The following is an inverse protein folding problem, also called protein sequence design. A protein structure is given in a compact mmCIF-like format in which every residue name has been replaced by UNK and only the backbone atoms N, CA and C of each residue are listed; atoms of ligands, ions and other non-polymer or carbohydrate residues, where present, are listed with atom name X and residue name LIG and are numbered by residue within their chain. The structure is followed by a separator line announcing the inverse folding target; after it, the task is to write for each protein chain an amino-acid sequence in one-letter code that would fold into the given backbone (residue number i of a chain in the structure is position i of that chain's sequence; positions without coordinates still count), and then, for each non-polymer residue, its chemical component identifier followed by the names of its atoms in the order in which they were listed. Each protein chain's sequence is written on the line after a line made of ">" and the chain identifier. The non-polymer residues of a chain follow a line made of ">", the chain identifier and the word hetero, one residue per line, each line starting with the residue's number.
data_IF_202512662961
#
_entry.id   IF_202512662961
#
_cell.length_a   1.000
_cell.length_b   1.000
_cell.length_c   1.000
_cell.angle_alpha   90.00
_cell.angle_beta   90.00
_cell.angle_gamma   90.00
#
_symmetry.space_group_name_H-M   'P 1'
#
loop_
_entity.id
_entity.type
_entity.pdbx_description
1 polymer ?
#
# COMPACT_ATOMS: atom_id res chain seq x y z
N UNK A 1 -27.87 -30.99 -11.26
CA UNK A 1 -26.24 -30.41 -10.20
C UNK A 1 -25.35 -29.85 -11.12
N UNK A 2 -24.45 -29.83 -12.11
CA UNK A 2 -23.33 -28.95 -12.46
C UNK A 2 -23.49 -27.63 -12.81
N UNK A 3 -24.72 -27.93 -13.91
CA UNK A 3 -25.37 -26.64 -14.60
C UNK A 3 -25.84 -25.63 -13.79
N UNK A 4 -26.27 -25.59 -12.27
CA UNK A 4 -26.82 -25.17 -11.66
C UNK A 4 -25.94 -24.60 -10.53
N UNK A 5 -24.62 -24.97 -10.34
CA UNK A 5 -23.20 -24.65 -9.81
C UNK A 5 -22.97 -23.75 -10.38
N UNK A 6 -23.08 -23.77 -11.89
CA UNK A 6 -22.07 -23.32 -12.95
C UNK A 6 -22.71 -21.82 -12.79
N UNK A 7 -24.52 -21.70 -13.55
CA UNK A 7 -24.68 -20.42 -12.71
C UNK A 7 -24.73 -19.62 -11.76
N UNK A 8 -24.87 -20.05 -10.41
CA UNK A 8 -24.79 -19.21 -9.17
C UNK A 8 -23.21 -18.55 -8.81
N UNK A 9 -22.25 -19.23 -9.78
CA UNK A 9 -20.65 -18.96 -9.68
C UNK A 9 -20.58 -18.01 -10.41
N UNK A 10 -21.29 -18.44 -11.54
CA UNK A 10 -21.39 -16.92 -12.31
C UNK A 10 -22.04 -15.62 -12.56
N UNK A 11 -23.09 -16.06 -11.94
CA UNK A 11 -24.16 -14.99 -11.02
C UNK A 11 -23.13 -14.35 -9.76
N UNK A 12 -22.19 -14.63 -9.22
CA UNK A 12 -21.39 -13.95 -8.25
C UNK A 12 -20.18 -13.28 -9.04
N UNK A 13 -19.76 -14.33 -9.62
CA UNK A 13 -18.48 -13.23 -10.24
C UNK A 13 -19.35 -11.66 -11.31
N UNK A 14 -20.38 -12.04 -11.54
CA UNK A 14 -20.61 -11.10 -12.75
C UNK A 14 -21.04 -9.69 -11.40
N UNK A 15 -21.41 -10.09 -10.15
CA UNK A 15 -21.76 -9.05 -9.54
C UNK A 15 -20.60 -8.69 -8.66
N UNK A 16 -19.80 -9.61 -8.35
CA UNK A 16 -18.21 -9.14 -7.45
C UNK A 16 -17.49 -7.86 -8.76
N UNK A 17 -17.29 -8.96 -10.23
CA UNK A 17 -16.60 -7.99 -10.73
C UNK A 17 -17.09 -6.69 -11.40
N UNK A 18 -18.32 -6.79 -11.55
CA UNK A 18 -19.47 -5.30 -11.89
C UNK A 18 -19.16 -4.39 -10.85
N UNK A 19 -19.14 -4.80 -9.75
CA UNK A 19 -18.44 -4.06 -8.33
C UNK A 19 -16.96 -3.33 -8.70
N UNK A 20 -16.25 -3.99 -8.64
CA UNK A 20 -14.78 -4.26 -8.35
C UNK A 20 -14.52 -3.07 -9.54
N UNK A 21 -14.70 -3.18 -11.02
CA UNK A 21 -14.37 -2.93 -11.91
C UNK A 21 -13.87 -1.42 -11.91
N UNK A 22 -14.55 -0.38 -11.29
CA UNK A 22 -14.04 1.02 -11.43
C UNK A 22 -12.57 1.45 -9.94
N UNK A 23 -12.84 0.42 -9.52
CA UNK A 23 -11.51 0.21 -8.33
C UNK A 23 -10.42 -0.38 -9.06
N UNK A 24 -10.35 -1.86 -9.66
CA UNK A 24 -9.49 -2.21 -10.25
C UNK A 24 -8.90 -1.68 -11.04
N UNK A 25 -9.23 -1.00 -12.00
CA UNK A 25 -8.78 0.02 -12.85
C UNK A 25 -8.10 1.39 -12.12
N UNK A 26 -8.58 2.06 -10.96
CA UNK A 26 -8.11 3.19 -10.66
C UNK A 26 -6.92 2.14 -9.65
N UNK A 27 -7.03 1.02 -8.85
CA UNK A 27 -5.76 1.13 -8.33
C UNK A 27 -4.77 0.19 -9.01
N UNK A 28 -4.76 -0.25 -10.28
CA UNK A 28 -4.08 -1.14 -11.08
C UNK A 28 -3.37 0.04 -11.84
N UNK A 29 -4.09 1.19 -11.95
CA UNK A 29 -3.49 2.47 -12.80
C UNK A 29 -2.72 3.33 -11.75
N UNK A 30 -3.06 3.65 -10.81
CA UNK A 30 -1.91 4.82 -9.91
C UNK A 30 -0.95 3.50 -8.87
N UNK A 31 -1.25 2.48 -9.18
CA UNK A 31 0.02 1.47 -9.28
C UNK A 31 0.94 1.16 -9.79
N UNK A 32 0.35 1.61 -10.74
CA UNK A 32 1.47 1.28 -12.14
C UNK A 32 2.10 2.57 -12.24
N UNK A 33 1.63 3.66 -11.78
CA UNK A 33 2.45 5.17 -11.92
C UNK A 33 3.50 4.92 -10.68
N UNK A 34 2.95 4.28 -9.54
CA UNK A 34 3.73 4.52 -7.99
C UNK A 34 5.00 3.17 -8.50
N UNK A 35 5.04 2.46 -9.03
CA UNK A 35 6.44 1.36 -9.68
C UNK A 35 7.34 2.10 -10.21
N UNK A 36 7.32 3.71 -11.06
CA UNK A 36 8.17 4.08 -11.32
C UNK A 36 8.30 5.44 -10.69
N UNK A 37 7.82 5.53 -9.21
CA UNK A 37 8.49 6.79 -8.36
C UNK A 37 9.54 7.40 -8.12
N UNK A 38 10.64 6.27 -8.11
CA UNK A 38 12.12 6.78 -8.09
C UNK A 38 12.79 7.77 -9.46
N UNK A 39 11.86 6.89 -10.58
CA UNK A 39 12.83 7.47 -11.72
C UNK A 39 11.30 8.41 -12.35
N UNK A 40 10.30 8.68 -12.28
CA UNK A 40 9.16 9.68 -12.13
C UNK A 40 9.72 10.98 -11.50
N UNK A 41 10.62 10.63 -10.06
CA UNK A 41 11.16 11.72 -9.68
C UNK A 41 12.47 12.43 -10.13
N UNK A 42 13.28 11.50 -10.57
CA UNK A 42 14.70 11.61 -10.75
C UNK A 42 14.32 12.50 -12.46
N UNK A 43 13.63 12.60 -12.94
CA UNK A 43 13.41 12.85 -13.96
C UNK A 43 12.42 13.84 -14.35
N UNK A 44 11.10 13.86 -13.65
CA UNK A 44 9.62 15.02 -13.59
C UNK A 44 10.29 16.05 -12.81
N UNK A 45 10.68 15.31 -11.90
CA UNK A 45 11.22 15.98 -10.41
C UNK A 45 12.74 16.74 -9.80
N UNK A 46 13.39 16.35 -11.27
CA UNK A 46 14.99 15.99 -11.43
C UNK A 46 15.65 17.57 -10.61
N UNK A 47 14.76 18.69 -11.33
CA UNK A 47 14.94 19.97 -10.22
C UNK A 47 15.11 20.49 -8.96
N UNK A 48 14.67 19.23 -8.63
CA UNK A 48 14.56 19.44 -6.67
C UNK A 48 15.00 17.86 -6.41
N UNK A 49 15.14 17.12 -7.30
CA UNK A 49 15.71 15.52 -6.12
C UNK A 49 17.40 15.54 -6.71
N UNK A 50 17.54 15.92 -7.69
CA UNK A 50 18.84 15.47 -8.43
C UNK A 50 20.40 16.91 -8.26
N UNK A 51 20.80 16.65 -7.92
CA UNK A 51 22.14 17.56 -7.28
C UNK A 51 23.23 16.89 -8.19
N UNK A 52 23.96 18.17 -9.01
CA UNK A 52 25.31 17.38 -8.95
C UNK A 52 26.45 17.11 -7.68
N UNK A 53 27.32 16.42 -7.59
CA UNK A 53 28.10 15.99 -6.96
C UNK A 53 29.22 16.33 -6.79
N UNK A 54 29.82 17.26 -5.24
CA UNK A 54 30.88 18.11 -5.40
C UNK A 54 32.11 17.47 -4.82
N UNK A 55 32.90 17.93 -4.88
CA UNK A 55 34.34 17.28 -4.65
C UNK A 55 34.51 17.82 -2.82
N UNK A 56 33.65 18.85 -2.31
CA UNK A 56 33.52 19.59 -1.10
C UNK A 56 32.53 18.50 -0.37
N UNK A 57 32.78 18.10 0.95
CA UNK A 57 32.41 17.65 2.13
C UNK A 57 30.60 18.01 1.69
N UNK A 58 29.43 17.73 2.22
CA UNK A 58 28.26 18.07 2.48
C UNK A 58 28.27 18.85 3.95
N UNK A 59 27.63 20.32 3.66
CA UNK A 59 27.12 20.48 4.87
C UNK A 59 26.51 19.96 5.98
N UNK A 60 26.36 20.62 6.98
CA UNK A 60 25.98 19.28 8.27
C UNK A 60 24.25 19.63 8.54
N UNK A 61 23.98 18.52 8.33
CA UNK A 61 22.65 18.39 8.83
C UNK A 61 21.91 20.09 9.74
N UNK A 62 22.37 20.73 10.71
CA UNK A 62 22.06 21.51 11.61
C UNK A 62 22.25 22.90 10.54
N UNK A 63 23.10 23.05 9.55
CA UNK A 63 22.97 24.05 8.94
C UNK A 63 22.02 23.77 7.55
N UNK A 64 21.56 22.85 7.30
CA UNK A 64 20.44 22.65 5.99
C UNK A 64 19.57 22.63 6.76
N UNK A 65 18.77 22.37 7.78
CA UNK A 65 17.59 22.82 8.75
C UNK A 65 18.03 24.30 8.92
N UNK A 66 18.93 24.88 9.23
CA UNK A 66 18.65 26.67 9.27
C UNK A 66 18.14 27.07 7.87
N UNK A 67 19.06 26.83 6.74
CA UNK A 67 18.55 27.29 5.69
C UNK A 67 17.22 27.38 5.47
N UNK A 68 16.73 25.51 5.70
CA UNK A 68 15.48 25.52 5.53
C UNK A 68 14.43 26.46 6.79
N UNK A 69 14.85 26.66 8.04
CA UNK A 69 13.95 27.33 8.44
C UNK A 69 13.43 28.71 8.11
N UNK A 70 14.59 29.32 7.61
CA UNK A 70 14.73 30.58 6.59
C UNK A 70 13.69 30.70 5.68
N UNK A 71 13.15 30.18 5.33
CA UNK A 71 12.18 29.68 4.46
C UNK A 71 11.15 30.42 4.97
N UNK A 72 10.65 29.51 6.36
CA UNK A 72 9.80 30.03 7.15
C UNK A 72 9.96 30.24 8.58
N UNK A 73 10.45 31.42 8.79
CA UNK A 73 10.97 31.61 10.04
C UNK A 73 10.05 31.41 11.51
N UNK A 74 8.40 31.03 11.18
CA UNK A 74 7.88 30.62 12.14
C UNK A 74 7.38 28.87 11.90
N UNK A 75 8.50 28.58 11.29
CA UNK A 75 7.97 27.19 10.98
C UNK A 75 8.80 26.74 12.27
N UNK A 76 8.35 24.96 12.37
CA UNK A 76 9.25 24.13 13.31
C UNK A 76 9.70 22.63 12.13
N UNK A 77 11.37 22.43 12.85
CA UNK A 77 11.40 21.59 11.58
C UNK A 77 11.58 20.04 12.61
N UNK A 78 10.68 19.20 11.97
CA UNK A 78 10.26 17.87 12.49
C UNK A 78 11.04 17.00 12.09
N UNK A 79 11.23 16.71 10.85
CA UNK A 79 12.54 15.86 10.18
C UNK A 79 13.73 16.24 9.03
N UNK A 80 14.75 15.58 9.55
CA UNK A 80 15.48 15.62 7.99
C UNK A 80 15.84 14.08 7.57
N UNK A 81 15.58 14.45 5.85
CA UNK A 81 16.24 12.97 5.99
C UNK A 81 17.62 13.17 5.00
N UNK A 82 18.60 12.71 5.07
CA UNK A 82 19.66 12.75 4.19
C UNK A 82 19.83 12.50 3.32
N UNK A 83 20.58 13.25 1.90
CA UNK A 83 21.05 12.54 0.57
C UNK A 83 20.75 10.88 0.66
N UNK A 84 20.38 10.54 -0.21
CA UNK A 84 20.46 8.46 -0.73
C UNK A 84 21.91 8.33 -1.37
N UNK A 85 22.46 9.45 -1.88
CA UNK A 85 23.58 9.38 -2.56
C UNK A 85 24.29 10.46 -2.46
N UNK A 86 25.52 10.68 -3.22
CA UNK A 86 25.91 11.89 -3.76
C UNK A 86 25.12 12.56 -4.68
N UNK A 87 24.45 11.98 -5.47
CA UNK A 87 23.50 13.25 -6.64
C UNK A 87 22.37 13.35 -5.81
N UNK A 88 21.90 12.93 -4.78
CA UNK A 88 20.76 13.39 -4.34
C UNK A 88 20.50 14.49 -3.56
N UNK A 89 19.30 15.24 -3.91
CA UNK A 89 19.32 16.51 -2.64
C UNK A 89 18.29 15.86 -1.12
N UNK A 90 19.19 17.17 0.04
CA UNK A 90 18.85 16.74 1.27
C UNK A 90 17.21 17.36 1.32
N UNK A 91 16.60 16.39 2.32
CA UNK A 91 15.00 16.78 2.65
C UNK A 91 14.68 17.82 4.10
N UNK A 92 14.51 18.69 4.61
CA UNK A 92 13.74 19.34 5.42
C UNK A 92 12.42 19.28 5.68
N UNK A 93 11.73 18.26 6.63
CA UNK A 93 10.55 18.68 6.78
C UNK A 93 10.19 19.83 8.26
N UNK A 94 9.48 20.74 7.11
CA UNK A 94 9.10 21.60 8.59
C UNK A 94 7.26 21.70 8.38
N UNK A 95 7.26 22.24 9.95
CA UNK A 95 5.72 22.35 10.44
C UNK A 95 5.21 23.49 10.18
N UNK A 96 4.44 23.99 9.22
CA UNK A 96 4.12 25.41 8.81
C UNK A 96 2.58 25.36 9.38
N UNK A 97 2.06 26.39 10.48
CA UNK A 97 0.32 26.31 10.43
C UNK A 97 -0.29 24.68 10.24
N UNK A 98 0.48 23.96 11.29
CA UNK A 98 0.19 22.36 11.20
C UNK A 98 0.10 21.68 10.17
N UNK A 99 0.78 22.19 9.07
CA UNK A 99 0.95 21.54 7.74
C UNK A 99 2.66 21.27 7.48
N UNK A 100 2.67 19.97 7.09
CA UNK A 100 4.14 19.03 6.74
C UNK A 100 4.67 19.85 5.09
N UNK A 101 5.79 20.84 5.50
CA UNK A 101 6.23 21.40 3.98
C UNK A 101 7.44 20.71 3.57
N UNK A 102 8.23 19.85 2.57
CA UNK A 102 9.21 19.06 2.28
C UNK A 102 9.77 20.64 2.08
N UNK A 103 11.12 20.58 2.35
CA UNK A 103 12.63 21.68 1.74
C UNK A 103 12.93 20.73 1.29
N UNK A 104 13.58 20.88 -0.03
CA UNK A 104 14.24 20.23 -1.04
C UNK A 104 15.55 21.36 -0.73
N UNK A 105 16.97 20.47 -0.50
CA UNK A 105 18.20 21.24 -0.66
C UNK A 105 19.53 20.96 -1.25
N UNK A 106 19.89 21.19 -2.09
CA UNK A 106 21.38 21.04 -2.38
C UNK A 106 22.20 20.68 -0.64
N UNK A 107 22.95 19.83 -0.88
CA UNK A 107 23.41 19.39 0.50
C UNK A 107 25.15 19.86 0.34
N UNK A 108 25.48 20.51 -0.90
CA UNK A 108 26.88 20.99 -1.13
C UNK A 108 26.74 22.26 -0.58
N UNK A 109 25.93 22.69 -1.36
CA UNK A 109 25.74 24.57 -0.90
C UNK A 109 24.95 25.09 -0.35
N UNK A 110 23.99 23.97 0.25
CA UNK A 110 23.01 24.94 0.62
C UNK A 110 21.53 25.54 0.57
N UNK A 111 21.58 25.54 -1.05
CA UNK A 111 20.56 26.45 -1.43
C UNK A 111 19.26 25.53 -1.14
N UNK A 112 18.25 26.27 -1.49
CA UNK A 112 16.77 25.89 -1.50
C UNK A 112 16.58 25.35 -3.14
N UNK A 113 15.90 23.62 -3.27
CA UNK A 113 16.02 23.81 -4.44
C UNK A 113 14.60 23.79 -4.58
N UNK A 114 13.40 23.23 -3.80
CA UNK A 114 11.98 23.48 -4.01
C UNK A 114 11.29 23.58 -2.78
N UNK A 115 9.97 24.10 -2.33
CA UNK A 115 9.46 23.83 -1.03
C UNK A 115 7.39 23.62 -1.35
N UNK A 116 7.32 22.40 -1.08
CA UNK A 116 6.26 21.45 -1.71
C UNK A 116 5.74 20.99 -0.37
N UNK A 117 3.96 21.32 -0.02
CA UNK A 117 3.33 20.50 0.78
C UNK A 117 3.35 19.39 1.14
N UNK A 118 3.96 18.44 1.81
CA UNK A 118 3.87 17.12 2.09
C UNK A 118 2.78 16.41 1.01
N UNK A 119 1.46 16.85 1.45
CA UNK A 119 0.46 16.20 1.09
C UNK A 119 0.15 16.19 -0.60
N UNK A 120 0.87 17.41 -1.23
CA UNK A 120 0.57 17.99 -2.74
C UNK A 120 1.92 17.10 -3.52
N UNK A 121 2.84 16.41 -3.21
CA UNK A 121 4.03 15.86 -3.41
C UNK A 121 2.90 14.58 -4.68
N UNK A 122 3.94 14.64 -5.99
CA UNK A 122 2.75 13.95 -6.80
C UNK A 122 2.72 12.08 -6.14
N UNK A 123 3.86 11.57 -5.57
CA UNK A 123 3.79 10.06 -5.32
C UNK A 123 2.69 10.25 -4.08
N UNK A 124 2.93 11.17 -3.12
CA UNK A 124 1.89 11.09 -1.79
C UNK A 124 0.30 11.25 -2.36
N UNK A 125 0.31 12.23 -3.54
CA UNK A 125 -1.27 12.03 -4.46
C UNK A 125 -1.70 10.61 -5.21
N UNK A 126 -0.61 10.27 -5.63
CA UNK A 126 -0.77 8.63 -5.95
C UNK A 126 -0.82 7.89 -5.41
N UNK A 127 -0.53 8.28 -4.41
CA UNK A 127 -0.40 6.88 -2.94
C UNK A 127 -1.84 6.94 -2.52
N UNK A 128 -2.10 8.22 -2.05
CA UNK A 128 -3.46 8.45 -1.29
C UNK A 128 -5.25 7.98 -2.68
N UNK A 129 -4.61 8.64 -3.85
CA UNK A 129 -5.66 7.74 -4.91
C UNK A 129 -5.69 6.68 -4.82
N UNK A 130 -4.75 5.96 -4.32
CA UNK A 130 -4.68 4.44 -4.92
C UNK A 130 -5.03 3.84 -3.51
N UNK A 131 -4.94 4.13 -2.24
CA UNK A 131 -5.53 4.13 -1.19
C UNK A 131 -6.83 4.05 -0.84
N UNK A 132 -7.64 5.24 -1.73
CA UNK A 132 -8.97 6.34 -1.49
C UNK A 132 -8.84 7.24 -0.43
N UNK A 133 -7.64 7.13 -0.06
CA UNK A 133 -7.68 7.93 1.47
C UNK A 133 -8.16 9.48 1.07
N UNK A 134 -7.88 10.00 0.15
CA UNK A 134 -8.96 11.18 0.19
C UNK A 134 -10.24 11.38 0.33
N UNK A 135 -10.46 10.46 0.06
CA UNK A 135 -12.24 10.34 0.54
C UNK A 135 -12.91 9.59 1.84
N UNK A 136 -11.49 9.60 2.59
CA UNK A 136 -11.78 9.19 3.88
C UNK A 136 -11.87 7.50 4.43
N UNK A 137 -12.10 7.17 5.73
CA UNK A 137 -11.87 5.91 5.74
C UNK A 137 -12.82 5.14 5.51
N UNK A 138 -13.64 5.15 5.27
CA UNK A 138 -15.29 4.15 4.85
C UNK A 138 -14.55 3.96 3.05
N UNK A 139 -14.29 5.10 2.66
CA UNK A 139 -13.67 4.92 0.86
C UNK A 139 -12.56 4.45 0.98
N UNK A 140 -11.25 4.71 1.85
CA UNK A 140 -9.93 3.55 1.97
C UNK A 140 -10.79 1.52 2.38
N UNK A 141 -11.39 1.65 3.40
CA UNK A 141 -12.02 0.35 3.52
C UNK A 141 -12.76 0.09 2.34
N UNK A 142 -13.27 0.03 1.35
CA UNK A 142 -13.40 0.09 0.20
C UNK A 142 -12.12 -0.70 -0.79
N UNK A 143 -10.86 -0.43 -0.53
CA UNK A 143 -9.65 -0.85 -0.82
C UNK A 143 -10.09 -2.37 -0.58
N UNK A 144 -10.19 -2.64 0.91
CA UNK A 144 -10.28 -4.02 1.71
C UNK A 144 -11.11 -4.48 0.90
N UNK A 145 -12.53 -4.36 0.59
CA UNK A 145 -13.56 -4.88 0.14
C UNK A 145 -13.14 -5.85 -1.28
N UNK A 146 -12.46 -4.97 -1.92
CA UNK A 146 -12.03 -4.79 -3.48
C UNK A 146 -10.81 -5.78 -3.22
N UNK A 147 -9.95 -5.96 -2.39
CA UNK A 147 -8.92 -7.34 -2.39
C UNK A 147 -9.47 -8.49 -1.83
N UNK A 148 -10.41 -7.92 -0.39
CA UNK A 148 -11.31 -9.58 -0.69
C UNK A 148 -12.26 -9.77 -1.94
N UNK A 149 -12.59 -9.48 -2.72
CA UNK A 149 -13.27 -9.37 -3.62
C UNK A 149 -12.49 -9.94 -4.87
N UNK A 150 -11.11 -9.32 -5.08
CA UNK A 150 -10.45 -9.98 -6.00
C UNK A 150 -9.63 -11.37 -5.98
N UNK A 151 -9.89 -11.79 -4.43
CA UNK A 151 -9.59 -13.41 -4.53
C UNK A 151 -10.60 -13.69 -4.76
N UNK A 152 -11.59 -13.64 -4.42
CA UNK A 152 -13.10 -14.33 -5.01
C UNK A 152 -13.31 -14.75 -6.25
N UNK A 153 -12.89 -13.55 -7.50
CA UNK A 153 -12.63 -13.30 -8.52
C UNK A 153 -12.16 -14.03 -9.04
N UNK A 154 -10.69 -14.14 -8.74
CA UNK A 154 -10.08 -15.09 -9.18
C UNK A 154 -10.39 -16.43 -9.02
N UNK A 155 -10.83 -17.30 -7.97
CA UNK A 155 -11.17 -18.29 -7.60
C UNK A 155 -12.04 -19.02 -8.38
N UNK A 156 -13.59 -17.92 -8.62
CA UNK A 156 -14.69 -17.91 -9.22
C UNK A 156 -14.40 -18.01 -10.97
N UNK A 157 -13.42 -17.13 -11.18
CA UNK A 157 -12.95 -17.52 -12.17
C UNK A 157 -12.59 -18.22 -13.52
N UNK A 158 -11.20 -18.82 -12.23
CA UNK A 158 -10.59 -20.19 -12.47
C UNK A 158 -11.57 -21.46 -12.59
N UNK A 159 -12.80 -21.31 -11.87
CA UNK A 159 -13.86 -22.56 -11.62
C UNK A 159 -14.54 -22.32 -13.08
N UNK A 160 -14.72 -21.01 -13.18
CA UNK A 160 -15.54 -20.57 -14.81
C UNK A 160 -15.06 -21.33 -16.04
N UNK A 161 -13.48 -21.03 -15.90
CA UNK A 161 -12.43 -21.11 -17.14
C UNK A 161 -11.97 -22.45 -17.22
N UNK A 162 -12.35 -23.17 -16.18
CA UNK A 162 -11.63 -24.82 -16.11
C UNK A 162 -12.38 -25.42 -17.46
N UNK A 163 -11.33 -25.94 -18.23
CA UNK A 163 -11.47 -26.45 -19.59
C UNK A 163 -12.44 -27.36 -19.61
N UNK A 164 -13.11 -28.51 -18.94
CA UNK A 164 -14.20 -29.32 -19.31
C UNK A 164 -14.75 -29.77 -20.61
N UNK A 165 -13.33 -30.62 -21.17
CA UNK A 165 -13.60 -30.85 -22.62
C UNK A 165 -13.53 -30.00 -23.84
N UNK A 166 -13.09 -28.71 -23.63
CA UNK A 166 -13.37 -27.56 -24.00
C UNK A 166 -11.85 -27.38 -24.97
N UNK A 167 -11.34 -27.32 -26.36
CA UNK A 167 -9.91 -26.93 -26.69
C UNK A 167 -10.29 -25.81 -27.01
N UNK A 168 -10.65 -24.71 -27.47
CA UNK A 168 -10.90 -23.34 -28.20
C UNK A 168 -11.53 -22.57 -27.32
N UNK A 169 -10.63 -21.28 -27.20
CA UNK A 169 -11.03 -20.06 -25.84
C UNK A 169 -10.39 -20.80 -24.49
N UNK A 170 -9.89 -21.59 -24.51
CA UNK A 170 -9.32 -21.87 -23.21
C UNK A 170 -7.92 -21.22 -23.23
N UNK A 171 -7.14 -21.78 -23.76
CA UNK A 171 -5.53 -20.70 -23.89
C UNK A 171 -5.37 -19.75 -25.59
N UNK A 172 -6.54 -19.54 -26.56
CA UNK A 172 -6.62 -19.15 -27.35
C UNK A 172 -7.70 -18.12 -27.56
N UNK A 173 -7.28 -17.24 -28.19
CA UNK A 173 -7.90 -15.78 -28.73
C UNK A 173 -9.14 -16.70 -30.23
N UNK A 174 -9.95 -16.38 -29.67
CA UNK A 174 -10.90 -16.89 -31.17
C UNK A 174 -11.92 -15.50 -31.43
N UNK A 175 -12.10 -15.48 -33.00
CA UNK A 175 -12.57 -14.54 -33.68
C UNK A 175 -11.51 -13.15 -33.53
N UNK A 176 -12.49 -11.89 -34.26
CA UNK A 176 -11.87 -10.11 -33.86
C UNK A 176 -12.71 -9.78 -33.00
N UNK A 177 -12.27 -8.55 -32.71
CA UNK A 177 -12.64 -7.78 -31.97
C UNK A 177 -14.57 -7.17 -31.38
N UNK A 178 -15.09 -7.25 -33.15
CA UNK A 178 -16.02 -6.96 -33.30
C UNK A 178 -17.20 -8.28 -32.70
N UNK A 179 -16.72 -9.56 -32.35
CA UNK A 179 -17.36 -10.66 -32.25
C UNK A 179 -17.02 -10.59 -30.45
N UNK A 180 -18.42 -10.98 -29.87
CA UNK A 180 -18.46 -11.25 -28.49
C UNK A 180 -17.58 -11.92 -27.65
N UNK A 181 -17.34 -13.36 -28.91
CA UNK A 181 -16.15 -14.63 -28.43
C UNK A 181 -15.34 -13.96 -28.40
N UNK A 182 -14.71 -13.06 -28.45
CA UNK A 182 -13.11 -12.51 -28.67
C UNK A 182 -12.59 -12.09 -27.58
N UNK A 183 -14.17 -11.11 -26.87
CA UNK A 183 -13.90 -10.35 -25.83
C UNK A 183 -13.82 -11.37 -24.46
N UNK A 184 -14.59 -12.30 -24.79
CA UNK A 184 -14.55 -13.51 -23.46
C UNK A 184 -13.37 -14.51 -23.67
N UNK A 185 -12.60 -14.99 -24.87
CA UNK A 185 -11.59 -15.45 -24.88
C UNK A 185 -10.57 -14.75 -24.04
N UNK A 186 -10.41 -13.32 -24.64
CA UNK A 186 -9.22 -12.32 -24.17
C UNK A 186 -9.62 -12.42 -22.54
N UNK A 187 -11.04 -12.17 -22.06
CA UNK A 187 -10.95 -12.05 -20.63
C UNK A 187 -10.44 -13.21 -19.91
N UNK A 188 -11.03 -14.52 -20.42
CA UNK A 188 -10.59 -16.00 -19.76
C UNK A 188 -9.14 -16.44 -19.94
N UNK A 189 -8.81 -16.30 -21.13
CA UNK A 189 -7.16 -16.62 -21.23
C UNK A 189 -5.85 -15.22 -20.34
N UNK A 190 -6.55 -13.99 -20.45
CA UNK A 190 -5.40 -12.90 -19.85
C UNK A 190 -6.49 -13.50 -17.80
N UNK A 191 -7.10 -14.08 -18.10
CA UNK A 191 -7.57 -14.24 -16.30
C UNK A 191 -6.70 -15.07 -16.23
N UNK A 192 -6.17 -16.32 -16.98
CA UNK A 192 -5.70 -17.64 -16.64
C UNK A 192 -4.25 -17.32 -16.31
N UNK A 193 -3.46 -16.08 -16.91
CA UNK A 193 -2.19 -15.91 -16.77
C UNK A 193 -1.73 -15.39 -15.80
N UNK A 194 -2.73 -14.01 -15.59
CA UNK A 194 -2.66 -13.01 -14.65
C UNK A 194 -3.44 -13.39 -13.49
N UNK A 195 -4.44 -14.32 -12.82
CA UNK A 195 -5.03 -14.72 -11.98
C UNK A 195 -3.93 -14.64 -10.70
N UNK A 196 -2.91 -15.75 -10.70
CA UNK A 196 -2.05 -15.63 -9.69
C UNK A 196 -1.04 -14.30 -9.34
N UNK A 197 -1.16 -13.61 -10.48
CA UNK A 197 -0.20 -11.98 -9.66
C UNK A 197 -1.50 -11.35 -9.51
N UNK A 198 -2.69 -11.15 -9.46
CA UNK A 198 -3.67 -10.77 -8.63
C UNK A 198 -4.14 -11.19 -7.34
N UNK A 199 -4.03 -12.42 -7.60
CA UNK A 199 -4.29 -12.91 -6.13
C UNK A 199 -3.01 -12.32 -4.96
N UNK A 200 -1.78 -12.32 -5.60
CA UNK A 200 -0.60 -12.27 -4.77
C UNK A 200 -0.46 -10.14 -4.97
N UNK A 201 -0.89 -9.74 -5.49
CA UNK A 201 -1.30 -8.18 -5.36
C UNK A 201 -1.92 -7.69 -4.19
N UNK A 202 -3.36 -9.02 -4.12
CA UNK A 202 -4.62 -8.54 -3.22
C UNK A 202 -3.75 -9.29 -1.84
N UNK A 203 -3.21 -10.27 -1.83
CA UNK A 203 -2.73 -10.63 -0.42
C UNK A 203 -1.39 -9.94 -0.14
N UNK A 204 -0.73 -9.28 -0.92
CA UNK A 204 0.65 -8.72 -0.41
C UNK A 204 0.02 -7.14 -0.09
N UNK A 205 -1.18 -6.53 -0.52
CA UNK A 205 -2.38 -5.05 -0.64
C UNK A 205 -3.13 -5.37 1.12
N UNK A 206 -3.73 -6.52 1.41
CA UNK A 206 -4.68 -6.54 2.27
C UNK A 206 -3.89 -6.31 3.68
N UNK A 207 -2.38 -6.85 4.22
CA UNK A 207 -1.72 -6.04 5.30
C UNK A 207 -2.01 -4.69 5.51
N UNK A 208 -1.79 -3.64 4.52
CA UNK A 208 -2.27 -2.20 4.78
C UNK A 208 -3.93 -1.44 5.19
N UNK A 209 -4.61 -2.81 4.99
CA UNK A 209 -6.15 -2.45 5.39
C UNK A 209 -6.29 -1.89 6.25
N UNK A 210 -7.25 -0.82 6.50
CA UNK A 210 -7.67 -0.78 7.97
C UNK A 210 -8.30 -1.52 8.92
N UNK A 211 -8.88 -2.45 8.73
CA UNK A 211 -9.62 -3.19 9.33
C UNK A 211 -8.57 -4.71 9.19
N UNK A 212 -9.11 -5.18 8.10
CA UNK A 212 -7.90 -7.04 8.03
C UNK A 212 -6.16 -6.75 8.55
N UNK A 213 -5.65 -5.67 7.91
CA UNK A 213 -4.26 -5.14 7.69
C UNK A 213 -4.12 -4.88 9.71
N UNK A 214 -4.86 -3.79 10.03
CA UNK A 214 -4.60 -3.75 11.66
C UNK A 214 -5.14 -5.14 12.51
N UNK A 215 -5.97 -5.61 12.07
CA UNK A 215 -5.82 -7.51 13.23
C UNK A 215 -4.82 -8.24 12.88
N UNK A 216 -4.13 -8.39 11.87
CA UNK A 216 -3.34 -9.12 11.17
C UNK A 216 -2.04 -8.53 12.00
N UNK A 217 -2.07 -7.65 11.83
CA UNK A 217 -0.94 -6.34 12.63
C UNK A 217 -0.36 -6.98 14.57
N UNK A 218 -2.03 -6.87 15.11
CA UNK A 218 -2.33 -6.92 16.48
C UNK A 218 -1.71 -8.43 16.52
N UNK A 219 -2.41 -9.12 16.19
CA UNK A 219 -2.21 -10.80 16.40
C UNK A 219 -0.91 -11.40 15.96
N UNK A 220 -0.13 -10.43 14.92
CA UNK A 220 1.30 -11.32 14.60
C UNK A 220 2.10 -10.81 16.00
N UNK A 221 1.86 -9.08 16.26
CA UNK A 221 2.34 -8.72 17.54
C UNK A 221 2.03 -9.42 18.82
N UNK A 222 1.15 -9.50 19.06
CA UNK A 222 0.64 -10.50 20.11
C UNK A 222 1.44 -12.07 20.12
N UNK A 223 1.59 -12.52 19.10
CA UNK A 223 1.86 -13.50 18.81
C UNK A 223 3.70 -13.67 18.64
N UNK A 224 4.57 -12.57 18.76
CA UNK A 224 5.85 -12.37 19.15
C UNK A 224 6.16 -12.55 17.54
N UNK A 225 5.32 -12.46 16.40
CA UNK A 225 5.57 -13.00 15.29
C UNK A 225 5.86 -11.49 14.21
N UNK A 226 5.75 -10.61 14.60
CA UNK A 226 5.63 -9.27 14.15
C UNK A 226 6.53 -8.66 14.94
N UNK A 227 6.28 -7.20 15.92
CA UNK A 227 7.26 -6.25 16.16
C UNK A 227 8.09 -6.95 17.40
N UNK A 228 9.18 -6.56 17.17
CA UNK A 228 10.43 -7.58 18.57
C UNK A 228 10.19 -6.37 19.82
N UNK A 229 8.68 -7.14 20.48
CA UNK A 229 8.32 -5.82 21.75
C UNK A 229 9.48 -6.05 22.57
N UNK A 230 10.44 -6.92 22.61
CA UNK A 230 11.40 -7.06 24.05
C UNK A 230 12.34 -6.17 23.92
N UNK A 231 12.63 -5.27 22.90
CA UNK A 231 13.11 -4.39 22.78
C UNK A 231 12.68 -2.93 23.57
N UNK A 232 11.17 -3.08 23.63
CA UNK A 232 10.67 -2.11 24.86
C UNK A 232 10.44 -2.34 25.88
N UNK A 233 11.35 -3.52 26.29
CA UNK A 233 11.19 -3.99 27.96
C UNK A 233 11.85 -3.02 28.40
N UNK A 234 10.72 -2.91 30.29
CA UNK A 234 11.54 -1.50 30.91
C UNK A 234 12.06 -0.34 30.60
N UNK A 235 10.91 0.06 29.48
CA UNK A 235 11.41 1.67 29.09
C UNK A 235 10.03 2.54 28.52
N UNK A 236 10.12 3.90 29.50
CA UNK A 236 9.29 4.79 29.60
C UNK A 236 9.40 5.22 27.99
N UNK A 237 7.76 5.45 27.29
CA UNK A 237 7.37 5.39 25.99
C UNK A 237 5.91 6.08 26.16
N UNK A 238 6.12 7.00 24.87
CA UNK A 238 5.21 7.88 23.95
C UNK A 238 4.25 7.29 23.94
N UNK A 239 2.75 7.61 24.03
CA UNK A 239 1.96 7.35 23.16
C UNK A 239 1.97 7.67 21.77
N UNK A 240 2.44 8.03 21.23
CA UNK A 240 2.82 9.18 19.74
C UNK A 240 3.33 7.67 19.19
N UNK A 241 3.11 7.11 17.96
CA UNK A 241 3.75 5.92 17.73
C UNK A 241 4.09 6.63 16.66
N UNK A 242 5.56 5.52 16.73
CA UNK A 242 6.75 5.86 15.67
C UNK A 242 6.54 6.18 13.70
N UNK A 243 5.54 5.54 13.72
CA UNK A 243 4.84 6.24 12.38
C UNK A 243 4.33 7.59 12.10
N UNK A 244 3.72 8.16 12.75
CA UNK A 244 3.65 9.84 13.24
C UNK A 244 5.14 10.80 13.20
N UNK A 245 6.61 10.29 13.95
CA UNK A 245 7.74 10.63 13.75
C UNK A 245 8.38 10.52 13.03
N UNK A 246 8.27 9.12 12.59
CA UNK A 246 9.19 8.88 10.65
C UNK A 246 8.07 8.09 10.04
N UNK A 247 8.55 8.93 8.70
CA UNK A 247 8.12 8.48 7.71
C UNK A 247 8.48 6.96 6.74
N UNK A 248 9.62 6.87 7.15
CA UNK A 248 10.52 5.41 7.23
C UNK A 248 9.89 4.02 7.65
N UNK A 249 9.56 4.31 8.96
CA UNK A 249 9.73 3.66 9.98
C UNK A 249 9.27 2.01 9.29
N UNK A 250 8.25 2.08 8.49
CA UNK A 250 7.79 0.93 7.79
C UNK A 250 6.60 0.41 8.15
N UNK A 251 6.38 -0.82 7.62
CA UNK A 251 5.26 -1.30 8.10
C UNK A 251 5.28 -1.72 9.45
N UNK A 252 5.89 -2.84 9.68
CA UNK A 252 5.98 -3.35 10.78
C UNK A 252 6.52 -2.49 12.30
N UNK A 253 7.05 -1.60 11.71
CA UNK A 253 7.82 -0.85 13.21
C UNK A 253 6.39 0.44 13.16
N UNK A 254 5.42 0.55 12.16
CA UNK A 254 4.65 2.39 12.28
C UNK A 254 4.11 2.30 13.55
N UNK A 255 3.62 0.84 14.11
CA UNK A 255 2.69 1.68 15.42
C UNK A 255 3.44 1.37 16.76
N UNK A 256 5.08 1.26 16.50
CA UNK A 256 5.90 0.79 17.64
C UNK A 256 5.55 1.92 18.28
N UNK A 257 5.63 1.93 19.67
CA UNK A 257 5.77 3.32 20.97
C UNK A 257 6.99 3.94 20.53
N UNK A 258 7.48 5.07 20.63
CA UNK A 258 8.95 5.98 20.74
C UNK A 258 9.14 5.94 22.09
N UNK A 259 10.61 5.16 22.63
CA UNK A 259 10.65 5.46 23.69
C UNK A 259 11.24 7.09 24.23
N UNK A 260 11.29 6.88 25.19
CA UNK A 260 11.18 8.67 26.06
C UNK A 260 12.73 8.93 26.63
N UNK A 261 13.35 10.08 25.82
CA UNK A 261 14.81 10.49 27.06
C UNK A 261 14.57 10.63 28.22
N UNK A 262 15.59 10.63 29.03
CA UNK A 262 15.85 11.05 30.26
C UNK A 262 16.14 12.69 30.54
N UNK A 263 15.95 13.61 30.78
CA UNK A 263 16.53 14.86 31.03
C UNK A 263 17.70 14.67 32.07
N UNK A 264 18.85 15.51 31.33
CA UNK A 264 19.78 15.64 32.96
C UNK A 264 19.71 17.09 32.77
N UNK A 265 20.35 17.14 33.94
CA UNK A 265 21.12 18.75 34.63
C UNK A 265 22.59 18.86 33.90
N UNK A 266 23.19 19.68 33.06
CA UNK A 266 22.09 20.73 32.97
C UNK A 266 21.58 19.78 31.07
N UNK A 267 20.14 20.57 30.82
CA UNK A 267 19.40 20.83 29.48
C UNK A 267 20.12 20.46 28.67
N UNK A 268 21.17 20.05 28.13
CA UNK A 268 21.96 20.84 26.69
C UNK A 268 21.79 19.07 26.10
N UNK A 269 20.78 19.39 25.08
CA UNK A 269 20.93 18.06 23.92
C UNK A 269 22.30 18.17 22.97
N UNK A 270 22.55 17.06 22.28
CA UNK A 270 23.56 16.54 21.53
C UNK A 270 23.50 17.42 20.34
N UNK A 271 22.13 18.05 20.13
CA UNK A 271 22.20 18.60 18.42
C UNK A 271 22.52 17.25 17.29
N UNK A 272 21.80 17.66 16.21
CA UNK A 272 21.62 16.94 15.05
C UNK A 272 22.77 16.41 14.56
N UNK A 273 23.44 16.90 14.65
CA UNK A 273 24.74 16.80 13.94
C UNK A 273 25.30 15.65 14.67
N UNK A 274 25.26 15.47 15.97
CA UNK A 274 26.04 14.79 16.45
C UNK A 274 25.56 13.54 16.52
N UNK A 275 23.56 13.52 16.51
CA UNK A 275 22.64 12.75 16.58
C UNK A 275 22.95 12.02 14.91
N UNK A 276 23.06 12.59 13.63
CA UNK A 276 23.27 12.06 12.86
C UNK A 276 24.79 11.17 12.42
N UNK A 277 25.81 11.95 13.08
CA UNK A 277 26.87 11.04 12.78
C UNK A 277 27.36 9.60 14.06
N UNK A 278 26.29 9.75 15.42
CA UNK A 278 26.06 8.62 16.04
C UNK A 278 24.98 7.37 14.74
N UNK A 279 24.24 7.58 14.26
CA UNK A 279 23.29 7.15 13.15
C UNK A 279 24.46 6.42 12.20
N UNK A 280 25.13 7.15 11.53
CA UNK A 280 26.51 6.64 10.73
C UNK A 280 27.82 5.90 11.44
N UNK A 281 27.71 5.78 12.84
CA UNK A 281 29.07 5.19 13.38
C UNK A 281 28.38 3.94 13.82
N UNK A 282 27.12 3.80 13.99
CA UNK A 282 26.36 2.71 14.33
C UNK A 282 26.16 1.80 12.94
N UNK A 283 26.13 2.10 12.02
CA UNK A 283 25.53 1.55 10.53
C UNK A 283 24.51 1.99 9.95
N UNK A 284 23.80 3.08 10.69
CA UNK A 284 22.67 3.24 9.51
C UNK A 284 22.68 3.41 8.44
N UNK A 285 21.47 2.97 7.47
CA UNK A 285 21.96 2.92 6.14
C UNK A 285 21.49 4.25 5.56
N UNK A 286 22.17 4.54 4.24
CA UNK A 286 22.16 5.93 3.76
C UNK A 286 20.72 6.42 3.10
N UNK A 287 20.43 7.40 3.01
CA UNK A 287 19.21 8.09 3.15
C UNK A 287 17.84 7.62 3.96
N UNK A 288 18.22 7.85 5.59
CA UNK A 288 17.24 7.35 6.39
C UNK A 288 16.60 8.89 6.76
N UNK A 289 15.53 8.61 7.42
CA UNK A 289 15.07 9.99 7.85
C UNK A 289 15.21 9.96 9.75
N UNK A 290 15.01 11.36 9.84
CA UNK A 290 15.60 11.07 11.55
C UNK A 290 14.71 12.54 11.71
N UNK A 291 13.71 11.97 12.60
CA UNK A 291 12.60 13.11 13.77
C UNK A 291 13.91 14.18 14.68
N UNK A 292 13.28 14.83 14.53
CA UNK A 292 13.80 16.08 15.37
C UNK A 292 13.25 15.99 17.13
N UNK A 293 13.81 15.98 18.21
CA UNK A 293 12.99 16.16 19.50
C UNK A 293 11.87 17.79 19.51
N UNK A 294 10.85 17.75 19.79
CA UNK A 294 9.95 18.62 19.97
C UNK A 294 10.03 19.38 21.83
N UNK A 295 9.93 18.02 22.33
CA UNK A 295 10.07 18.47 23.57
C UNK A 295 11.48 17.87 24.80
N UNK A 296 11.39 18.13 25.81
CA UNK A 296 12.40 17.40 26.76
C UNK A 296 12.63 16.47 26.77
N UNK A 297 11.68 15.69 26.27
CA UNK A 297 11.29 13.70 26.81
C UNK A 297 11.56 13.15 25.29
N UNK A 298 11.38 13.93 24.52
CA UNK A 298 11.58 13.02 23.01
C UNK A 298 12.68 12.61 22.74
N UNK A 299 13.13 11.74 21.66
CA UNK A 299 14.28 11.51 21.09
C UNK A 299 14.71 11.86 19.92
N UNK A 300 15.51 11.39 19.21
CA UNK A 300 16.07 11.22 17.71
C UNK A 300 15.39 10.00 17.10
N UNK A 301 14.50 10.42 16.39
CA UNK A 301 13.74 8.89 15.98
C UNK A 301 14.68 8.79 14.77
N UNK A 302 14.99 7.67 14.16
CA UNK A 302 15.74 7.66 12.64
C UNK A 302 15.42 6.46 11.93
N UNK A 303 15.17 6.12 11.00
CA UNK A 303 14.46 5.09 10.19
C UNK A 303 14.70 5.35 8.94
N UNK A 304 15.23 3.71 8.02
CA UNK A 304 15.51 3.82 6.94
C UNK A 304 14.78 2.67 6.39
N UNK A 305 14.46 3.19 5.19
CA UNK A 305 13.43 1.81 4.59
C UNK A 305 13.75 1.59 2.67
N UNK A 306 14.92 1.37 2.55
CA UNK A 306 15.39 1.40 1.54
C UNK A 306 14.86 0.15 0.55
N UNK A 307 15.15 -0.30 -0.64
CA UNK A 307 14.09 -0.66 -1.52
C UNK A 307 14.73 -2.03 -1.51
N UNK A 308 16.33 -2.14 -0.74
CA UNK A 308 16.47 -3.83 -0.14
C UNK A 308 15.91 -3.70 1.11
N UNK A 309 14.84 -4.37 1.21
CA UNK A 309 14.39 -4.19 2.95
C UNK A 309 15.15 -5.11 3.99
N UNK A 310 15.78 -5.55 3.62
CA UNK A 310 16.66 -6.58 4.36
C UNK A 310 17.73 -5.50 5.38
N UNK A 311 17.48 -4.83 4.74
CA UNK A 311 18.70 -3.39 5.04
C UNK A 311 17.94 -2.40 5.87
N UNK A 312 16.89 -2.91 5.89
CA UNK A 312 15.71 -1.88 6.85
C UNK A 312 16.36 -1.58 8.34
N UNK A 313 16.42 -0.55 8.98
CA UNK A 313 16.83 -0.21 10.18
C UNK A 313 15.89 1.10 11.11
N UNK A 314 15.66 1.22 12.22
CA UNK A 314 15.57 1.95 12.99
C UNK A 314 16.08 2.17 14.25
N UNK A 315 16.35 3.45 14.88
CA UNK A 315 17.19 3.40 15.75
C UNK A 315 16.82 4.67 16.65
N UNK A 316 16.00 4.69 17.97
CA UNK A 316 15.88 5.96 18.77
C UNK A 316 16.69 6.13 19.59
N UNK A 317 17.94 7.47 19.51
CA UNK A 317 18.81 8.07 20.48
C UNK A 317 18.25 8.56 21.34
N UNK A 318 18.42 8.66 22.84
CA UNK A 318 17.86 9.77 24.20
C UNK A 318 19.31 10.94 23.43
N UNK A 319 18.42 12.37 23.66
CA UNK A 319 19.06 13.48 23.26
C UNK A 319 19.68 14.44 23.73
N UNK A 320 19.70 13.68 25.09
CA UNK A 320 20.96 13.68 25.61
C UNK A 320 22.18 13.35 26.00
N UNK A 321 22.36 12.29 25.54
CA UNK A 321 23.34 11.08 25.83
C UNK A 321 23.70 10.68 24.39
N UNK A 322 23.49 10.59 23.29
CA UNK A 322 23.46 9.88 22.04
C UNK A 322 23.02 8.56 22.51
N UNK A 323 22.84 7.87 23.56
CA UNK A 323 22.86 6.26 23.98
C UNK A 323 21.96 6.14 22.90
N UNK A 324 21.66 4.52 22.32
CA UNK A 324 20.81 4.24 21.22
C UNK A 324 19.50 3.73 21.96
N UNK A 325 18.66 4.32 22.65
CA UNK A 325 17.56 3.23 23.38
C UNK A 325 16.99 2.07 22.61
N UNK A 326 16.77 2.47 21.46
CA UNK A 326 16.05 1.17 21.04
C UNK A 326 17.01 1.11 19.60
N UNK A 327 17.58 -0.33 19.37
CA UNK A 327 17.89 -0.64 17.57
C UNK A 327 17.53 -1.56 17.15
N UNK A 328 16.60 -1.38 16.10
CA UNK A 328 16.00 -2.65 15.11
C UNK A 328 16.01 -2.62 13.98
N UNK A 329 16.76 -4.02 13.74
CA UNK A 329 17.56 -4.58 12.67
C UNK A 329 16.23 -5.04 11.88
N UNK A 330 16.25 -5.39 10.71
CA UNK A 330 15.28 -6.41 10.03
C UNK A 330 15.54 -7.77 10.57
N UNK A 331 16.29 -8.37 11.15
CA UNK A 331 16.86 -9.73 11.83
C UNK A 331 16.11 -9.89 12.91
N UNK A 332 15.45 -8.40 13.61
CA UNK A 332 14.92 -8.24 15.16
C UNK A 332 13.43 -8.75 14.92
N UNK A 333 13.17 -8.31 13.79
CA UNK A 333 11.52 -8.40 12.99
C UNK A 333 10.96 -9.81 12.91
N UNK A 334 9.94 -10.31 13.63
CA UNK A 334 9.62 -11.65 13.81
C UNK A 334 9.38 -12.05 12.12
N UNK A 335 9.01 -13.51 11.92
CA UNK A 335 8.68 -14.34 10.93
C UNK A 335 7.67 -13.27 10.25
N UNK A 336 6.28 -13.10 10.68
CA UNK A 336 5.34 -12.64 10.18
C UNK A 336 5.70 -11.24 9.26
N UNK A 337 6.31 -10.36 10.61
CA UNK A 337 7.00 -9.29 10.06
C UNK A 337 7.48 -9.05 8.74
N UNK A 338 8.71 -9.98 9.05
CA UNK A 338 9.99 -10.04 7.48
C UNK A 338 8.86 -10.29 6.42
N UNK A 339 8.22 -11.38 6.33
CA UNK A 339 7.25 -11.65 5.26
C UNK A 339 6.82 -10.73 4.55
N UNK A 340 5.90 -10.27 5.38
CA UNK A 340 5.18 -8.59 5.11
C UNK A 340 6.40 -7.70 4.70
N UNK A 341 7.05 -7.74 5.07
CA UNK A 341 8.22 -6.28 4.16
C UNK A 341 8.74 -6.71 2.80
N UNK A 342 9.00 -8.28 2.85
CA UNK A 342 9.54 -8.60 1.44
C UNK A 342 8.22 -8.90 0.50
N UNK A 343 6.92 -8.60 0.93
CA UNK A 343 5.74 -8.93 0.32
C UNK A 343 5.41 -7.46 -0.02
N UNK A 344 5.51 -6.46 0.26
CA UNK A 344 5.40 -4.83 -0.05
C UNK A 344 6.75 -4.68 -0.65
N UNK A 345 8.12 -4.86 -0.44
CA UNK A 345 8.71 -4.84 -1.77
C UNK A 345 8.89 -5.61 -2.82
N UNK A 346 7.84 -6.68 -3.06
CA UNK A 346 7.72 -7.26 -4.41
C UNK A 346 6.44 -6.77 -4.57
N UNK A 347 5.88 -6.08 -4.06
CA UNK A 347 4.10 -5.59 -4.42
C UNK A 347 4.36 -4.09 -5.08
N UNK A 348 5.76 -3.35 -4.23
CA UNK A 348 6.32 -2.18 -4.87
C UNK A 348 7.32 -1.98 -5.99
N UNK A 349 7.66 -3.45 -6.28
CA UNK A 349 8.71 -3.14 -7.68
C UNK A 349 10.18 -3.13 -7.27
N UNK A 350 10.41 -3.08 -5.70
CA UNK A 350 11.39 -2.64 -4.95
C UNK A 350 12.79 -3.49 -4.81
N UNK A 351 12.32 -4.98 -4.90
CA UNK A 351 12.73 -6.21 -4.86
C UNK A 351 13.12 -6.39 -6.39
N UNK A 352 15.02 -6.78 -6.95
CA UNK A 352 15.53 -7.29 -7.83
C UNK A 352 15.15 -6.65 -9.28
N UNK A 353 14.93 -5.11 -9.21
CA UNK A 353 15.14 -3.90 -9.79
C UNK A 353 13.79 -4.29 -10.87
N UNK A 354 14.56 -3.82 -12.08
CA UNK A 354 13.60 -3.32 -13.46
C UNK A 354 12.80 -4.97 -13.60
N UNK A 355 13.16 -6.19 -13.33
CA UNK A 355 12.64 -7.23 -13.55
C UNK A 355 11.45 -7.02 -12.75
N UNK A 356 11.24 -7.21 -11.66
CA UNK A 356 9.98 -7.22 -10.83
C UNK A 356 9.26 -6.02 -10.80
N UNK A 357 9.89 -4.82 -11.54
CA UNK A 357 8.77 -3.84 -11.32
C UNK A 357 8.09 -3.65 -13.16
N UNK A 358 8.76 -4.78 -14.40
CA UNK A 358 7.74 -4.86 -15.13
C UNK A 358 6.93 -6.47 -14.75
N UNK A 359 7.53 -6.90 -14.14
CA UNK A 359 6.27 -8.02 -13.50
C UNK A 359 5.12 -7.38 -12.75
N UNK A 360 5.66 -6.54 -12.02
CA UNK A 360 4.39 -5.58 -11.62
C UNK A 360 3.62 -4.84 -12.34
N UNK A 361 4.22 -4.24 -13.50
CA UNK A 361 3.65 -3.40 -14.18
C UNK A 361 2.88 -4.32 -15.18
N UNK A 362 2.83 -5.29 -15.43
CA UNK A 362 2.42 -6.13 -16.50
C UNK A 362 1.23 -7.02 -15.66
N UNK A 363 1.23 -7.12 -14.42
CA UNK A 363 0.05 -7.42 -13.50
C UNK A 363 -0.87 -6.05 -13.42
N UNK A 364 -0.50 -5.22 -13.24
CA UNK A 364 -1.69 -4.10 -12.88
C UNK A 364 -2.22 -3.90 -14.61
N UNK A 365 -1.33 -3.43 -15.86
CA UNK A 365 -1.97 -3.53 -17.31
C UNK A 365 -2.85 -5.03 -17.49
N UNK A 366 -2.61 -5.95 -17.56
CA UNK A 366 -3.28 -7.77 -17.28
C UNK A 366 -4.53 -7.21 -16.46
N UNK A 367 -4.45 -6.77 -15.09
CA UNK A 367 -6.05 -6.40 -14.45
C UNK A 367 -6.79 -4.96 -15.04
N UNK A 368 -6.20 -4.27 -15.36
CA UNK A 368 -7.07 -3.28 -16.41
C UNK A 368 -7.83 -3.62 -17.34
N UNK A 369 -7.25 -4.84 -18.31
CA UNK A 369 -7.44 -5.28 -19.29
C UNK A 369 -8.47 -6.09 -19.09
N UNK A 370 -8.48 -7.07 -17.86
CA UNK A 370 -9.50 -7.85 -17.58
C UNK A 370 -10.91 -6.94 -17.44
N UNK A 371 -10.73 -5.56 -16.52
CA UNK A 371 -11.35 -4.90 -16.37
C UNK A 371 -12.40 -4.48 -17.60
N UNK A 372 -11.68 -3.53 -18.29
CA UNK A 372 -12.10 -3.50 -19.41
C UNK A 372 -12.80 -4.35 -20.33
N UNK A 373 -12.61 -5.54 -20.59
CA UNK A 373 -12.87 -7.07 -21.32
C UNK A 373 -13.84 -6.92 -20.46
N UNK A 374 -14.29 -7.02 -19.09
CA UNK A 374 -15.54 -7.66 -18.23
C UNK A 374 -16.26 -6.47 -18.79
N UNK A 375 -15.82 -5.32 -18.58
CA UNK A 375 -16.88 -4.51 -19.20
C UNK A 375 -17.63 -4.22 -20.57
N UNK A 376 -16.94 -4.48 -21.60
CA UNK A 376 -17.44 -4.66 -22.87
C UNK A 376 -17.80 -6.08 -23.05
N UNK A 377 -17.98 -7.03 -22.28
CA UNK A 377 -18.83 -8.18 -22.58
C UNK A 377 -20.23 -7.93 -22.06
N UNK A 378 -19.84 -7.30 -20.85
CA UNK A 378 -21.44 -6.74 -20.00
C UNK A 378 -22.45 -6.18 -20.59
N UNK A 379 -21.72 -4.65 -21.20
CA UNK A 379 -22.44 -4.37 -22.41
C UNK A 379 -22.75 -4.51 -23.36
N UNK A 380 -22.03 -5.75 -24.17
CA UNK A 380 -22.72 -6.41 -25.09
C UNK A 380 -23.68 -7.24 -24.97
N UNK A 381 -23.75 -8.31 -23.68
CA UNK A 381 -24.42 -8.80 -23.27
C UNK A 381 -25.81 -8.28 -22.62
N UNK A 382 -25.72 -6.94 -21.82
CA UNK A 382 -27.26 -6.66 -21.40
C UNK A 382 -28.13 -6.13 -21.95
N UNK A 383 -29.27 -6.54 -21.70
CA UNK A 383 -30.43 -5.98 -22.89
C UNK A 383 -30.91 -4.39 -22.25
N UNK A 384 -31.44 -3.98 -23.38
CA UNK A 384 -31.93 -2.37 -23.02
C UNK A 384 -32.58 -2.63 -21.85
N UNK A 385 -32.46 -1.46 -20.71
CA UNK A 385 -33.08 -1.26 -19.77
C UNK A 385 -32.88 -2.36 -18.37
N UNK A 386 -32.02 -3.29 -18.89
CA UNK A 386 -31.63 -4.17 -17.77
C UNK A 386 -30.03 -4.24 -17.29
N UNK A 387 -29.79 -4.81 -16.27
CA UNK A 387 -28.22 -4.61 -15.50
C UNK A 387 -27.92 -5.91 -16.27
N UNK A 388 -29.22 -7.15 -16.80
CA UNK A 388 -28.26 -8.31 -17.55
C UNK A 388 -27.87 -9.58 -16.52
N UNK A 389 -28.10 -9.51 -15.43
CA UNK A 389 -27.97 -10.22 -14.40
C UNK A 389 -28.06 -11.64 -14.78
N UNK A 390 -27.42 -12.82 -14.56
CA UNK A 390 -27.59 -14.02 -14.81
C UNK A 390 -28.80 -14.73 -13.82
N UNK A 391 -29.40 -15.44 -13.92
CA UNK A 391 -31.04 -16.17 -12.98
C UNK A 391 -29.97 -16.90 -12.04
N UNK A 392 -31.10 -16.98 -11.07
CA UNK A 392 -30.49 -17.81 -10.01
C UNK A 392 -30.76 -19.42 -10.29
N UNK A 393 -29.95 -20.31 -10.11
CA UNK A 393 -30.44 -21.79 -10.34
C UNK A 393 -31.98 -21.89 -9.35
N UNK A 394 -32.77 -22.93 -10.32
CA UNK A 394 -33.91 -23.13 -9.94
C UNK A 394 -33.69 -24.16 -8.71
N UNK A 395 -32.90 -24.90 -8.11
CA UNK A 395 -32.56 -25.79 -7.50
C UNK A 395 -31.99 -24.82 -5.88
N UNK A 396 -32.90 -24.70 -5.34
CA UNK A 396 -32.85 -23.73 -3.88
C UNK A 396 -31.19 -24.16 -2.76
N UNK A 397 -31.15 -25.52 -3.18
CA UNK A 397 -30.04 -26.13 -2.19
C UNK A 397 -28.89 -25.72 -2.73
N UNK A 398 -28.74 -25.26 -4.05
CA UNK A 398 -27.47 -25.77 -4.85
C UNK A 398 -27.07 -23.71 -4.81
N UNK A 399 -28.09 -22.95 -4.67
CA UNK A 399 -28.14 -21.87 -4.45
C UNK A 399 -27.71 -21.70 -2.77
N UNK A 400 -28.10 -22.33 -2.08
CA UNK A 400 -27.91 -21.72 -0.34
C UNK A 400 -26.69 -22.34 -0.41
N UNK A 401 -25.82 -23.49 -1.13
CA UNK A 401 -24.46 -23.92 -0.66
C UNK A 401 -23.52 -23.09 -1.54
N UNK A 402 -23.60 -22.33 -2.13
CA UNK A 402 -22.88 -21.35 -3.46
C UNK A 402 -22.73 -20.14 -2.27
N UNK A 403 -24.06 -19.61 -1.90
CA UNK A 403 -24.34 -18.60 -1.42
C UNK A 403 -23.46 -19.04 0.60
N UNK A 404 -23.42 -20.11 0.82
CA UNK A 404 -23.15 -20.53 2.63
C UNK A 404 -21.20 -20.32 1.58
N UNK A 405 -20.72 -21.05 1.03
CA UNK A 405 -19.23 -21.14 0.57
C UNK A 405 -18.80 -19.74 0.32
N UNK A 406 -19.33 -18.43 -0.35
CA UNK A 406 -19.48 -16.94 -0.61
C UNK A 406 -19.25 -16.58 0.96
N UNK A 407 -20.46 -16.46 1.83
CA UNK A 407 -20.04 -16.08 3.10
C UNK A 407 -19.23 -16.44 3.98
N UNK A 408 -18.46 -17.91 3.83
CA UNK A 408 -17.68 -18.71 4.32
C UNK A 408 -16.43 -17.79 4.06
N UNK A 409 -16.46 -17.38 2.76
CA UNK A 409 -14.95 -16.75 2.57
C UNK A 409 -14.88 -15.19 2.75
N UNK A 410 -16.49 -14.43 2.66
CA UNK A 410 -16.47 -13.25 3.32
C UNK A 410 -16.01 -13.38 5.16
N UNK A 411 -16.23 -14.48 6.08
CA UNK A 411 -15.78 -14.44 7.07
C UNK A 411 -14.14 -14.45 7.33
N UNK A 412 -13.84 -14.60 6.00
CA UNK A 412 -12.22 -14.25 6.26
C UNK A 412 -12.01 -13.03 6.15
N UNK A 413 -12.89 -12.51 5.25
CA UNK A 413 -12.65 -11.42 5.15
C UNK A 413 -14.13 -10.12 5.17
N UNK A 414 -13.91 -9.24 6.52
CA UNK A 414 -14.89 -9.04 7.13
C UNK A 414 -15.98 -7.78 6.44
N UNK A 415 -15.13 -7.02 5.83
CA UNK A 415 -15.80 -6.01 5.28
C UNK A 415 -16.30 -6.65 3.63
N UNK A 416 -15.09 -7.27 3.42
CA UNK A 416 -16.32 -8.04 1.95
C UNK A 416 -17.82 -8.92 2.23
N UNK A 417 -17.55 -9.42 3.33
CA UNK A 417 -18.57 -9.90 4.17
C UNK A 417 -19.69 -9.37 3.84
N UNK A 418 -19.83 -8.10 4.68
CA UNK A 418 -20.40 -7.38 4.99
C UNK A 418 -20.87 -7.12 3.52
N UNK A 419 -20.44 -6.31 2.56
CA UNK A 419 -21.05 -6.42 1.28
C UNK A 419 -21.51 -7.48 0.57
N UNK A 420 -21.03 -8.42 0.76
CA UNK A 420 -21.81 -10.01 0.33
C UNK A 420 -22.91 -9.81 0.86
N UNK A 421 -23.06 -9.56 2.49
CA UNK A 421 -24.38 -9.87 2.87
C UNK A 421 -25.47 -8.46 2.32
N UNK A 422 -24.70 -7.20 2.02
CA UNK A 422 -25.80 -6.38 2.17
C UNK A 422 -25.85 -6.65 0.49
N UNK A 423 -25.29 -7.21 -1.02
CA UNK A 423 -25.57 -7.29 -1.65
C UNK A 423 -26.85 -8.58 -2.01
N UNK A 424 -26.54 -9.66 -0.53
CA UNK A 424 -27.98 -10.82 -0.55
C UNK A 424 -29.42 -10.09 -0.21
N UNK A 425 -29.00 -8.96 0.94
CA UNK A 425 -30.37 -8.61 1.45
C UNK A 425 -30.87 -7.63 0.24
N UNK A 426 -30.13 -6.75 -0.67
CA UNK A 426 -30.98 -5.75 -1.92
C UNK A 426 -31.31 -6.90 -2.93
N UNK A 427 -31.08 -8.00 -3.46
CA UNK A 427 -30.98 -9.31 -4.35
C UNK A 427 -32.90 -9.86 -3.55
N UNK A 428 -32.68 -10.06 -2.68
CA UNK A 428 -34.00 -11.07 -2.02
C UNK A 428 -34.95 -9.67 -1.94
N UNK A 429 -34.65 -8.43 -1.75
CA UNK A 429 -35.51 -7.43 -1.31
C UNK A 429 -36.04 -6.99 -2.72
N UNK A 430 -35.28 -7.05 -3.82
CA UNK A 430 -36.02 -6.67 -5.45
C UNK A 430 -36.83 -7.81 -6.19
N UNK A 431 -36.35 -9.23 -5.20
CA UNK A 431 -37.20 -10.61 -5.41
C UNK A 431 -39.03 -10.32 -5.00
N UNK A 432 -38.62 -9.82 -3.80
CA UNK A 432 -40.18 -9.38 -3.11
C UNK A 432 -41.10 -8.63 -3.93
N UNK A 433 -40.43 -7.78 -4.05
CA UNK A 433 -40.53 -6.35 -4.52
C UNK A 433 -41.39 -6.53 -6.04
N UNK A 434 -41.02 -7.51 -6.71
CA UNK A 434 -41.27 -7.58 -8.31
C UNK A 434 -42.83 -8.42 -7.74
N UNK A 435 -44.26 -7.87 -8.93
CA UNK A 435 -44.86 -8.43 -9.13
C UNK A 435 -44.77 -9.45 -9.53
N UNK A 436 -45.42 -10.93 -9.18
CA UNK A 436 -45.91 -12.01 -9.32
C UNK A 436 -46.57 -11.92 -10.71
N UNK A 437 -45.96 -11.77 -11.81
CA UNK A 437 -46.56 -12.03 -12.92
C UNK A 437 -47.05 -13.27 -13.32
N UNK A 438 -48.64 -13.28 -13.56
CA UNK A 438 -49.36 -14.32 -13.36
C UNK A 438 -48.72 -14.95 -14.41
N UNK A 439 -48.62 -16.76 -14.40
CA UNK A 439 -48.58 -17.74 -15.64
C UNK A 439 -49.25 -17.11 -16.44
#
# INVERSE_FOLDING_TARGET
>A
MRDAVYRAVWRWHFYAGLLCLPFLILLSATGAIYLFKDEINATLFAARTVVAAEATAPLSPDRLIFNALETAPDAEAATFTEPADATASAVVTLVEDGRRILVFLNPYTGDVLDRVAADRELMMVVRRLHSLAYFGPVANGVVEVVAGFAIILVATGAYLWWPRGRGGGVVTIRAGPAQRVWWRDLHAVTGLVAGAGLVFLAATGLPWSIVWGAQLRTWSNAAGLGQPRALWADKAVSAVPMGERVSAAGWTMQDAPVPLSRPQDPLVAIGIDRAVAILHGLGMPAGFEVALPAGGTDVYAAAAYPRAVSRQRLISLDQYTGRPLVDVRFSDIGGVGRAIQYGIGLHKGDLWGRANQLAMLAFCLATILLSITAAAMWWKRRPAGRLGVPPWPRDRRIAAGVTGLVLGLGLLFPLTGLVILAMLGLDLGIQTLRPRRAA
#
